data_IF_459737532748
#
_entry.id   IF_459737532748
#
_cell.length_a   1.000
_cell.length_b   1.000
_cell.length_c   1.000
_cell.angle_alpha   90.00
_cell.angle_beta   90.00
_cell.angle_gamma   90.00
#
_symmetry.space_group_name_H-M   'P 1'
#
loop_
_entity.id
_entity.type
_entity.pdbx_description
1 polymer ?
#
# COMPACT_ATOMS: atom_id res chain seq x y z
N UNK A 1 14.15 -10.94 -2.69
CA UNK A 1 13.73 -11.53 -1.47
C UNK A 1 12.75 -12.61 -1.41
N UNK A 2 12.67 -13.24 -0.57
CA UNK A 2 11.85 -14.96 -0.39
C UNK A 2 10.41 -14.59 0.15
N UNK A 3 9.59 -15.48 -0.35
CA UNK A 3 8.43 -15.36 -0.06
C UNK A 3 8.23 -15.06 1.76
N UNK A 4 8.74 -15.75 2.72
CA UNK A 4 8.76 -15.47 3.55
C UNK A 4 8.92 -13.71 4.40
N UNK A 5 10.55 -13.25 3.47
CA UNK A 5 10.38 -12.38 3.93
C UNK A 5 9.67 -10.56 3.30
N UNK A 6 9.20 -10.93 2.23
CA UNK A 6 7.93 -10.58 1.47
C UNK A 6 7.04 -10.66 2.31
N UNK A 7 6.49 -11.82 3.00
CA UNK A 7 5.02 -11.38 4.05
C UNK A 7 5.64 -10.66 5.07
N UNK A 8 6.53 -10.93 5.69
CA UNK A 8 6.81 -10.07 7.21
C UNK A 8 7.15 -8.75 6.68
N UNK A 9 7.40 -7.73 5.41
CA UNK A 9 7.37 -7.02 4.93
C UNK A 9 5.98 -5.80 5.06
N UNK A 10 5.38 -6.93 4.02
CA UNK A 10 3.87 -6.51 4.12
C UNK A 10 3.08 -6.40 5.58
N UNK A 11 3.07 -7.34 5.88
CA UNK A 11 2.68 -7.22 7.47
C UNK A 11 3.04 -5.78 8.20
N UNK A 12 4.50 -5.47 8.37
CA UNK A 12 5.07 -4.57 8.96
C UNK A 12 4.78 -3.27 8.27
N UNK A 13 4.26 -3.70 7.15
CA UNK A 13 3.99 -1.93 6.29
C UNK A 13 2.63 -1.62 6.56
N UNK A 14 1.32 -2.92 7.16
CA UNK A 14 0.20 -2.59 7.27
C UNK A 14 0.04 -2.12 8.80
N UNK A 15 0.71 -2.72 9.82
CA UNK A 15 0.97 -2.46 11.26
C UNK A 15 1.19 -1.05 10.87
N UNK A 16 2.70 -0.27 10.69
CA UNK A 16 3.16 0.57 10.86
C UNK A 16 2.08 1.95 10.47
N UNK A 17 1.22 1.94 9.71
CA UNK A 17 -0.23 2.86 9.11
C UNK A 17 -0.84 2.85 10.08
N UNK A 18 -1.16 1.49 11.00
CA UNK A 18 -2.70 1.82 12.23
C UNK A 18 -2.28 2.68 12.78
N UNK A 19 -3.62 3.43 13.17
CA UNK A 19 -3.79 4.55 13.99
C UNK A 19 -3.58 4.14 15.66
N UNK A 20 -3.61 2.83 16.02
CA UNK A 20 -3.50 1.56 17.27
C UNK A 20 -3.21 0.69 17.00
N UNK A 21 -3.01 -0.65 17.94
CA UNK A 21 -2.44 -1.33 18.29
C UNK A 21 -3.67 -2.11 17.45
N UNK A 22 -3.18 -3.44 16.20
CA UNK A 22 -4.24 -4.55 15.72
C UNK A 22 -5.21 -5.11 16.27
N UNK A 23 -4.92 -5.64 17.95
CA UNK A 23 -5.63 -5.72 18.67
C UNK A 23 -7.37 -5.07 19.39
N UNK A 24 -7.05 -3.63 19.12
CA UNK A 24 -8.14 -2.59 19.53
C UNK A 24 -8.43 -2.45 18.21
N UNK A 25 -7.94 -2.56 17.12
CA UNK A 25 -9.11 -2.21 15.83
C UNK A 25 -9.82 -3.42 15.57
N UNK A 26 -9.44 -4.71 16.45
CA UNK A 26 -10.32 -5.90 16.07
C UNK A 26 -11.88 -5.39 16.70
N UNK A 27 -11.33 -4.49 17.77
CA UNK A 27 -12.99 -4.49 18.63
C UNK A 27 -13.82 -3.32 17.78
N UNK A 28 -13.41 -2.54 16.96
CA UNK A 28 -13.69 -1.87 16.35
C UNK A 28 -14.88 -2.14 15.07
N UNK A 29 -15.20 -0.79 14.75
CA UNK A 29 -16.25 -0.95 13.59
C UNK A 29 -16.01 0.08 12.58
N UNK A 30 -16.34 -0.29 11.12
CA UNK A 30 -15.67 0.83 10.14
C UNK A 30 -16.07 1.89 10.35
N UNK A 31 -16.66 2.86 11.14
CA UNK A 31 -16.99 4.06 11.78
C UNK A 31 -15.91 4.57 12.13
N UNK A 32 -14.76 4.05 12.82
CA UNK A 32 -13.69 4.06 13.55
C UNK A 32 -12.69 4.42 12.66
N UNK A 33 -12.88 4.29 11.25
CA UNK A 33 -12.03 4.00 10.00
C UNK A 33 -12.19 6.04 9.39
N UNK A 34 -11.12 6.73 9.43
CA UNK A 34 -11.43 7.41 7.86
C UNK A 34 -12.28 7.75 6.80
N UNK A 35 -12.82 8.32 6.74
CA UNK A 35 -13.42 8.69 5.60
C UNK A 35 -13.09 9.02 3.94
N UNK A 36 -12.93 8.65 2.81
CA UNK A 36 -12.07 8.70 1.88
C UNK A 36 -13.67 9.04 0.84
N UNK A 37 -13.96 10.40 0.41
CA UNK A 37 -14.53 10.91 -0.53
C UNK A 37 -14.02 10.85 -2.00
N UNK A 38 -15.73 10.94 -3.33
CA UNK A 38 -15.84 11.09 -4.60
C UNK A 38 -14.32 11.48 -4.98
N UNK A 39 -13.63 12.80 -4.59
CA UNK A 39 -12.37 13.30 -5.46
C UNK A 39 -11.28 12.94 -4.58
N UNK A 40 -11.56 11.42 -3.52
CA UNK A 40 -10.14 11.05 -3.51
C UNK A 40 -9.58 11.33 -1.74
N UNK A 41 -10.18 12.62 -1.56
CA UNK A 41 -9.92 13.23 -0.03
C UNK A 41 -9.91 12.43 0.85
N UNK A 42 -9.33 12.58 1.90
CA UNK A 42 -9.25 11.77 2.84
C UNK A 42 -9.59 12.54 4.46
N UNK A 43 -10.56 12.35 5.16
CA UNK A 43 -11.32 12.81 6.34
C UNK A 43 -10.74 12.41 7.31
N UNK A 44 -11.16 12.38 8.26
CA UNK A 44 -11.09 11.84 9.87
C UNK A 44 -10.26 12.56 11.07
N UNK A 45 -10.62 12.31 12.10
CA UNK A 45 -10.65 13.31 13.12
C UNK A 45 -9.39 14.28 13.60
N UNK A 46 -9.81 15.11 13.97
CA UNK A 46 -8.27 15.78 14.17
C UNK A 46 -7.53 15.12 15.38
N UNK A 47 -6.16 15.05 15.34
CA UNK A 47 -5.52 14.35 15.75
C UNK A 47 -5.55 14.87 17.89
N UNK A 48 -6.18 16.17 18.02
CA UNK A 48 -6.10 16.77 19.17
C UNK A 48 -7.41 17.02 19.47
N UNK A 49 -8.44 16.87 18.71
CA UNK A 49 -10.35 16.31 19.08
C UNK A 49 -10.65 15.88 18.16
N UNK A 50 -11.04 14.44 18.31
CA UNK A 50 -11.76 13.90 17.86
C UNK A 50 -12.66 14.58 17.13
N UNK A 51 -13.92 15.03 18.16
CA UNK A 51 -14.98 15.52 17.50
C UNK A 51 -14.87 16.62 16.42
N UNK A 52 -13.58 17.05 15.87
CA UNK A 52 -13.70 17.80 14.72
C UNK A 52 -12.95 16.68 13.32
N UNK A 53 -13.51 16.71 12.73
CA UNK A 53 -13.18 16.03 10.84
C UNK A 53 -12.39 16.69 10.44
N UNK A 54 -11.40 16.84 9.55
CA UNK A 54 -10.61 17.58 9.06
C UNK A 54 -10.13 17.00 7.97
N UNK A 55 -9.54 17.35 6.55
CA UNK A 55 -8.73 16.98 5.76
C UNK A 55 -7.52 16.31 6.12
N UNK A 56 -7.18 15.38 5.80
CA UNK A 56 -5.43 14.77 6.11
C UNK A 56 -4.66 14.71 4.35
N UNK A 57 -3.93 14.53 5.18
CA UNK A 57 -2.88 15.56 3.65
C UNK A 57 -2.43 14.28 2.78
N UNK A 58 -2.12 14.50 1.70
CA UNK A 58 -2.20 13.61 0.51
C UNK A 58 -1.12 12.58 0.32
N UNK A 59 0.18 12.85 1.41
CA UNK A 59 0.70 11.76 1.70
C UNK A 59 0.28 10.64 2.93
N UNK A 60 -0.85 11.23 3.69
CA UNK A 60 -1.44 9.99 4.59
C UNK A 60 -1.88 8.73 4.14
N UNK A 61 -1.22 7.59 5.14
CA UNK A 61 -1.05 6.29 4.84
C UNK A 61 -2.26 5.71 5.85
N UNK A 62 -2.82 4.43 5.68
CA UNK A 62 -3.70 4.00 6.74
C UNK A 62 -4.89 3.24 6.03
N UNK A 63 -5.91 2.82 6.73
CA UNK A 63 -7.64 2.54 6.12
C UNK A 63 -8.36 3.20 5.87
N UNK A 64 -8.72 3.38 5.23
CA UNK A 64 -9.81 4.48 5.05
C UNK A 64 -11.12 3.64 4.62
N UNK A 65 -12.05 4.18 4.88
CA UNK A 65 -13.52 3.58 3.80
C UNK A 65 -13.99 4.96 3.26
N UNK A 66 -14.89 4.06 2.23
CA UNK A 66 -16.17 5.13 1.55
C UNK A 66 -17.44 4.20 1.25
N UNK A 67 -18.47 5.17 0.87
CA UNK A 67 -19.43 4.88 0.98
C UNK A 67 -19.75 5.16 -0.71
N UNK A 68 -20.58 3.98 -1.68
CA UNK A 68 -20.55 4.53 -3.23
C UNK A 68 -22.14 3.67 -3.26
N UNK A 69 -23.34 4.32 -3.37
CA UNK A 69 -24.39 3.90 -3.51
C UNK A 69 -24.57 2.86 -3.12
N UNK A 70 -24.28 3.26 -1.64
CA UNK A 70 -24.76 2.42 -0.38
C UNK A 70 -24.03 1.30 -0.27
N UNK A 71 -22.86 0.93 -0.94
CA UNK A 71 -22.00 -0.15 -0.72
C UNK A 71 -20.53 0.46 0.04
N UNK A 72 -20.55 0.18 1.14
CA UNK A 72 -18.98 -0.10 1.74
C UNK A 72 -17.60 -0.28 1.14
N UNK A 73 -16.66 0.07 1.03
CA UNK A 73 -15.32 -0.55 0.30
C UNK A 73 -14.52 0.18 1.59
N UNK A 74 -13.32 -0.75 1.80
CA UNK A 74 -12.41 -0.91 2.58
C UNK A 74 -11.28 -0.22 1.49
N UNK A 75 -10.46 0.63 1.87
CA UNK A 75 -9.16 1.23 1.17
C UNK A 75 -8.11 1.08 2.17
N UNK A 76 -6.69 1.09 1.39
CA UNK A 76 -5.52 0.93 1.87
C UNK A 76 -4.65 2.02 1.42
N UNK A 77 -4.46 3.09 1.70
CA UNK A 77 -3.24 3.85 1.72
C UNK A 77 -1.75 3.93 1.98
N UNK A 78 -0.32 3.37 1.36
CA UNK A 78 0.85 3.13 1.51
C UNK A 78 1.90 3.67 0.69
N UNK A 79 3.06 3.89 1.04
CA UNK A 79 4.29 4.59 -0.06
C UNK A 79 4.79 3.13 -0.67
N UNK A 80 4.62 2.99 -1.66
CA UNK A 80 6.13 2.14 -2.72
C UNK A 80 7.04 2.38 -2.25
N UNK A 81 7.70 1.71 -1.59
CA UNK A 81 9.31 2.25 -1.04
C UNK A 81 10.32 1.95 -2.54
N UNK A 82 9.64 1.23 -3.36
CA UNK A 82 10.53 1.39 -4.71
C UNK A 82 10.73 2.50 -5.59
N UNK A 83 9.11 3.40 -5.66
CA UNK A 83 8.84 4.45 -6.78
C UNK A 83 8.57 5.80 -5.79
N UNK A 84 8.80 5.61 -4.40
CA UNK A 84 8.30 6.44 -3.60
C UNK A 84 6.87 7.24 -4.20
N UNK A 85 6.32 6.75 -4.51
CA UNK A 85 4.77 7.32 -4.72
C UNK A 85 3.65 6.50 -3.80
N UNK A 86 2.84 6.91 -3.83
CA UNK A 86 1.28 6.72 -3.17
C UNK A 86 0.76 5.57 -4.00
N UNK A 87 0.53 4.13 -3.01
CA UNK A 87 -0.10 3.20 -4.06
C UNK A 87 -1.44 2.94 -3.09
N UNK A 88 -2.61 2.93 -3.74
CA UNK A 88 -3.55 2.68 -2.70
C UNK A 88 -4.12 1.26 -3.07
N UNK A 89 -4.88 0.41 -2.36
CA UNK A 89 -5.73 -0.92 -2.79
C UNK A 89 -7.25 -0.63 -2.15
N UNK A 90 -7.79 -1.03 -3.05
CA UNK A 90 -9.33 -1.01 -2.99
C UNK A 90 -9.58 -2.64 -2.56
N UNK A 91 -9.77 -2.86 -0.81
CA UNK A 91 -10.06 -4.06 -0.40
C UNK A 91 -11.29 -4.36 -0.55
N UNK A 92 -12.40 -3.96 -1.11
CA UNK A 92 -13.63 -3.90 -1.56
C UNK A 92 -14.54 -3.46 0.23
N UNK A 93 -15.80 -4.49 0.18
CA UNK A 93 -16.22 -4.78 1.47
C UNK A 93 -15.72 -6.34 1.79
N UNK A 94 -15.96 -5.49 3.22
CA UNK A 94 -14.92 -6.77 4.35
C UNK A 94 -16.06 -6.97 5.24
N UNK A 95 -16.05 -8.10 6.15
CA UNK A 95 -16.63 -8.51 7.17
C UNK A 95 -16.13 -7.73 8.52
N UNK A 96 -15.32 -7.46 8.52
CA UNK A 96 -14.81 -7.07 10.02
C UNK A 96 -12.95 -5.87 9.25
N UNK A 97 -12.67 -5.00 10.19
CA UNK A 97 -11.39 -4.29 10.35
C UNK A 97 -10.52 -5.43 10.31
N UNK A 98 -10.40 -6.66 11.13
CA UNK A 98 -9.41 -7.73 11.13
C UNK A 98 -9.33 -8.35 9.45
N UNK A 99 -10.25 -8.48 8.50
CA UNK A 99 -10.72 -9.25 7.69
C UNK A 99 -9.60 -7.73 6.34
N UNK A 100 -10.16 -6.46 6.66
CA UNK A 100 -9.59 -5.40 6.26
C UNK A 100 -8.12 -5.28 6.12
N UNK A 101 -7.55 -5.79 7.48
CA UNK A 101 -5.85 -5.55 7.48
C UNK A 101 -5.49 -6.72 6.94
N UNK A 102 -6.01 -7.90 6.83
CA UNK A 102 -5.06 -9.02 6.42
C UNK A 102 -5.45 -8.65 4.83
N UNK A 103 -6.67 -8.47 4.05
CA UNK A 103 -7.16 -8.07 2.69
C UNK A 103 -5.85 -7.49 2.68
N UNK A 104 -5.40 -6.19 3.21
CA UNK A 104 -3.96 -5.14 2.89
C UNK A 104 -3.14 -5.64 2.75
N UNK A 105 -2.23 -6.66 3.78
CA UNK A 105 -1.43 -7.68 4.09
C UNK A 105 -0.85 -8.32 2.66
N UNK A 106 -2.07 -9.02 1.95
CA UNK A 106 -2.73 -9.57 0.94
C UNK A 106 -2.07 -8.68 -0.27
N UNK A 107 -2.53 -7.85 -0.47
CA UNK A 107 -2.35 -6.51 -1.67
C UNK A 107 -1.08 -5.82 -1.56
N UNK A 108 -0.23 -5.52 -0.25
CA UNK A 108 1.07 -5.05 -0.05
C UNK A 108 2.11 -6.36 -1.07
N UNK A 109 1.80 -7.74 -0.15
CA UNK A 109 2.66 -8.74 -0.41
C UNK A 109 2.27 -8.85 -2.20
N UNK A 110 1.38 -9.14 -2.77
CA UNK A 110 0.68 -8.95 -3.96
C UNK A 110 2.31 -7.69 -5.01
N UNK A 111 1.60 -6.37 -4.78
CA UNK A 111 2.39 -5.25 -5.35
C UNK A 111 3.92 -5.78 -4.90
N UNK A 112 4.55 -6.45 -3.91
CA UNK A 112 5.69 -6.03 -3.62
C UNK A 112 6.53 -7.20 -4.06
N UNK A 113 5.50 -8.31 -5.02
CA UNK A 113 5.90 -9.36 -5.66
C UNK A 113 6.12 -8.85 -7.05
N UNK A 114 5.60 -7.81 -7.43
CA UNK A 114 5.38 -7.45 -8.64
C UNK A 114 6.38 -6.41 -9.05
N UNK A 115 6.83 -5.18 -7.59
CA UNK A 115 7.89 -4.61 -8.24
C UNK A 115 9.03 -5.28 -7.63
N UNK A 116 9.15 -6.53 -6.75
CA UNK A 116 10.65 -6.97 -6.46
C UNK A 116 11.06 -7.80 -8.39
N UNK A 117 9.88 -7.89 -8.60
CA UNK A 117 10.19 -8.47 -10.75
C UNK A 117 10.43 -7.26 -11.57
N UNK A 118 10.12 -6.06 -11.00
CA UNK A 118 10.59 -4.82 -11.82
C UNK A 118 12.24 -4.35 -11.77
N UNK A 119 12.64 -4.97 -10.61
CA UNK A 119 14.05 -5.04 -10.08
C UNK A 119 15.24 -5.32 -10.89
N UNK A 120 15.04 -6.08 -12.16
CA UNK A 120 15.64 -6.68 -12.87
C UNK A 120 16.85 -5.80 -13.15
N UNK A 121 17.97 -5.99 -13.71
CA UNK A 121 18.16 -4.53 -13.47
C UNK A 121 19.18 -3.61 -14.89
N UNK A 122 19.63 -2.30 -14.79
CA UNK A 122 20.37 -1.75 -15.57
C UNK A 122 21.80 -3.22 -15.87
N UNK A 123 21.67 -3.63 -16.68
CA UNK A 123 22.70 -4.52 -17.17
C UNK A 123 22.90 -4.25 -18.88
N UNK A 124 23.34 -3.11 -19.30
CA UNK A 124 23.66 -3.19 -20.35
C UNK A 124 25.21 -3.46 -20.03
N UNK A 125 25.82 -4.43 -20.34
CA UNK A 125 27.23 -4.72 -20.76
C UNK A 125 27.62 -3.71 -21.75
N UNK A 126 28.19 -2.63 -21.42
CA UNK A 126 29.34 -1.69 -22.88
C UNK A 126 30.02 -2.99 -22.87
N UNK A 127 30.72 -3.14 -24.57
CA UNK A 127 31.41 -2.72 -25.57
C UNK A 127 32.50 -4.04 -24.75
N UNK A 128 32.35 -5.56 -24.54
CA UNK A 128 33.58 -6.28 -25.68
C UNK A 128 33.54 -7.39 -25.73
N UNK A 129 34.08 -7.63 -27.19
CA UNK A 129 34.05 -8.99 -27.83
C UNK A 129 33.70 -9.59 -29.42
N UNK A 130 34.50 -8.94 -30.25
CA UNK A 130 34.50 -10.45 -31.36
C UNK A 130 33.86 -9.77 -32.59
N UNK A 131 34.37 -8.67 -33.49
CA UNK A 131 33.94 -9.28 -34.84
C UNK A 131 35.63 -9.30 -35.64
N UNK A 132 35.95 -9.68 -36.20
CA UNK A 132 36.46 -10.36 -36.97
C UNK A 132 37.67 -8.74 -37.36
N UNK A 133 38.63 -9.01 -36.57
CA UNK A 133 39.88 -8.27 -37.97
C UNK A 133 40.86 -9.34 -38.93
N UNK A 134 40.68 -9.65 -40.17
CA UNK A 134 41.50 -10.16 -41.05
C UNK A 134 41.11 -9.61 -42.54
N UNK A 135 41.97 -8.49 -42.35
CA UNK A 135 41.56 -7.51 -44.01
C UNK A 135 43.90 -7.72 -44.47
N UNK A 136 44.25 -8.13 -44.33
CA UNK A 136 45.68 -7.69 -45.18
C UNK A 136 46.05 -8.70 -46.27
N UNK A 137 45.71 -8.36 -47.40
CA UNK A 137 46.95 -8.15 -48.69
C UNK A 137 46.46 -9.68 -49.15
#
# INVERSE_FOLDING_TARGET
MTDYQIAEVALSKVLATLPCERKLLEQANHTALPFMFGDGSIHGPAADNAAVLVEYPNDWQGLAVSINAGKLSFWFFYVCDTFHERAMACLGNQPSLCAAIDAAVQHVKSDLKQWNGHRVPDLIPNSTGIIRGSLST
#
